data_IF_292680587844
#
_entry.id   IF_292680587844
#
_cell.length_a   1.000
_cell.length_b   1.000
_cell.length_c   1.000
_cell.angle_alpha   90.00
_cell.angle_beta   90.00
_cell.angle_gamma   90.00
#
_symmetry.space_group_name_H-M   'P 1'
#
loop_
_entity.id
_entity.type
_entity.pdbx_description
1 polymer ?
#
# COMPACT_ATOMS: atom_id res chain seq x y z
N UNK A 1 5.70 -19.43 -1.36
CA UNK A 1 4.10 -19.28 -1.11
C UNK A 1 3.97 -19.67 -2.60
N UNK A 2 2.72 -20.77 -2.71
CA UNK A 2 1.86 -20.48 -4.00
C UNK A 2 0.50 -20.22 -3.92
N UNK A 3 0.26 -19.20 -5.26
CA UNK A 3 -0.43 -18.40 -5.34
C UNK A 3 -1.68 -19.24 -6.54
N UNK A 4 -2.64 -20.41 -6.18
CA UNK A 4 -3.69 -20.51 -6.77
C UNK A 4 -4.34 -19.50 -7.83
N UNK A 5 -3.76 -19.20 -8.98
CA UNK A 5 -4.35 -18.07 -9.86
C UNK A 5 -4.91 -18.16 -10.73
N UNK A 6 -6.10 -19.68 -10.53
CA UNK A 6 -7.04 -20.06 -11.85
C UNK A 6 -7.71 -20.77 -10.96
N UNK A 7 -8.14 -21.09 -9.61
CA UNK A 7 -8.75 -22.62 -8.89
C UNK A 7 -8.63 -23.89 -9.69
N UNK A 8 -7.69 -24.19 -10.67
CA UNK A 8 -7.67 -25.13 -11.84
C UNK A 8 -6.61 -26.41 -11.58
N UNK A 9 -5.84 -26.12 -10.42
CA UNK A 9 -4.64 -26.55 -9.67
C UNK A 9 -4.97 -27.64 -8.52
N UNK A 10 -6.18 -27.45 -8.00
CA UNK A 10 -7.15 -28.30 -7.49
C UNK A 10 -6.60 -29.61 -7.43
N UNK A 11 -6.32 -30.13 -7.89
CA UNK A 11 -5.25 -31.44 -8.30
C UNK A 11 -4.00 -31.89 -7.86
N UNK A 12 -3.18 -30.53 -8.37
CA UNK A 12 -1.96 -30.74 -8.21
C UNK A 12 -1.64 -30.18 -6.37
N UNK A 13 -2.54 -29.42 -6.09
CA UNK A 13 -1.97 -28.67 -4.74
C UNK A 13 -2.56 -29.83 -3.73
N UNK A 14 -3.49 -30.52 -4.31
CA UNK A 14 -3.61 -32.08 -3.41
C UNK A 14 -2.65 -33.00 -3.30
N UNK A 15 -1.69 -33.03 -4.35
CA UNK A 15 -0.61 -33.74 -4.39
C UNK A 15 0.97 -33.31 -3.96
N UNK A 16 0.89 -32.37 -3.57
CA UNK A 16 2.01 -31.15 -2.49
C UNK A 16 1.53 -31.41 -1.21
N UNK A 17 3.06 -32.07 -0.57
CA UNK A 17 2.36 -32.55 0.86
C UNK A 17 2.41 -31.05 1.62
N UNK A 18 1.06 -31.21 2.52
CA UNK A 18 0.63 -30.33 3.71
C UNK A 18 0.84 -28.67 3.39
N UNK A 19 0.85 -28.06 2.19
CA UNK A 19 0.62 -26.79 2.20
C UNK A 19 -0.36 -26.06 2.09
N UNK A 20 -0.45 -25.48 2.82
CA UNK A 20 -2.10 -24.56 3.41
C UNK A 20 -2.29 -23.64 2.29
N UNK A 21 -3.25 -23.05 1.61
CA UNK A 21 -4.11 -22.20 0.85
C UNK A 21 -4.52 -21.02 2.39
N UNK A 22 -3.94 -19.66 1.53
CA UNK A 22 -4.48 -18.50 2.44
C UNK A 22 -5.08 -17.42 1.37
N UNK A 23 -6.11 -16.85 2.30
CA UNK A 23 -6.80 -16.00 1.37
C UNK A 23 -5.87 -15.06 0.65
N UNK A 24 -5.13 -14.27 1.96
CA UNK A 24 -4.31 -13.03 1.27
C UNK A 24 -2.71 -12.86 2.04
N UNK A 25 -1.70 -12.54 1.55
CA UNK A 25 -0.47 -12.41 2.19
C UNK A 25 0.04 -11.28 1.58
N UNK A 26 1.28 -10.96 2.96
CA UNK A 26 2.34 -10.06 2.21
C UNK A 26 3.22 -10.29 1.87
N UNK A 27 3.43 -9.69 0.05
CA UNK A 27 4.65 -10.13 -0.68
C UNK A 27 5.10 -8.79 -0.91
N UNK A 28 6.50 -8.49 -1.09
CA UNK A 28 7.23 -7.38 -1.26
C UNK A 28 6.91 -5.82 -0.45
N UNK A 29 5.86 -6.31 0.66
CA UNK A 29 5.49 -5.18 1.79
C UNK A 29 4.17 -4.47 0.81
N UNK A 30 3.35 -5.51 0.28
CA UNK A 30 2.24 -5.15 -0.98
C UNK A 30 1.23 -6.68 -0.04
N UNK A 31 -0.22 -6.12 0.45
CA UNK A 31 -0.93 -7.61 0.64
C UNK A 31 -1.53 -7.60 -0.63
N UNK A 32 -1.32 -9.01 -1.12
CA UNK A 32 -1.74 -9.81 -2.39
C UNK A 32 -2.90 -10.95 -1.98
N UNK A 33 -3.81 -10.53 -2.45
CA UNK A 33 -5.53 -11.46 -2.14
C UNK A 33 -5.14 -12.75 -2.88
N UNK A 34 -6.34 -14.05 -2.58
CA UNK A 34 -6.11 -15.29 -2.82
C UNK A 34 -5.91 -15.33 -4.85
N UNK A 35 -6.33 -14.27 -5.30
CA UNK A 35 -6.36 -14.32 -7.03
C UNK A 35 -4.89 -13.75 -7.33
N UNK A 36 -4.21 -13.80 -6.61
CA UNK A 36 -2.82 -12.91 -6.92
C UNK A 36 -3.38 -10.85 -7.14
N UNK A 37 -4.18 -10.83 -6.81
CA UNK A 37 -4.39 -9.22 -7.15
C UNK A 37 -4.00 -8.12 -5.50
N UNK A 38 -3.27 -7.11 -6.18
CA UNK A 38 -3.04 -6.00 -4.97
C UNK A 38 -4.01 -5.02 -5.05
N UNK A 39 -5.06 -5.15 -5.96
CA UNK A 39 -5.78 -3.93 -6.40
C UNK A 39 -6.53 -3.10 -4.88
N UNK A 40 -6.98 -4.06 -4.18
CA UNK A 40 -7.42 -3.31 -2.62
C UNK A 40 -6.18 -2.71 -1.95
N UNK A 41 -4.61 -3.40 -1.87
CA UNK A 41 -3.90 -2.31 -1.51
C UNK A 41 -3.60 -1.43 -1.79
N UNK A 42 -3.72 -0.59 -3.03
CA UNK A 42 -3.15 0.09 -3.98
C UNK A 42 -4.69 1.08 -3.68
N UNK A 43 -5.83 0.69 -3.51
CA UNK A 43 -6.93 1.71 -3.37
C UNK A 43 -6.91 2.16 -1.96
N UNK A 44 -6.58 1.01 -0.90
CA UNK A 44 -6.12 1.52 0.29
C UNK A 44 -4.85 2.48 0.38
N UNK A 45 -3.68 2.59 -0.06
CA UNK A 45 -2.75 3.50 -0.06
C UNK A 45 -3.20 4.44 -0.65
N UNK A 46 -4.09 4.83 -1.95
CA UNK A 46 -4.29 6.02 -2.47
C UNK A 46 -5.49 6.62 -1.56
N UNK A 47 -6.15 5.74 -1.12
CA UNK A 47 -7.09 6.64 0.31
C UNK A 47 -5.97 7.18 1.31
N UNK A 48 -5.19 6.78 1.82
CA UNK A 48 -4.63 6.65 3.01
C UNK A 48 -3.69 8.04 2.92
N UNK A 49 -3.25 8.24 0.93
CA UNK A 49 -2.49 9.37 0.28
C UNK A 49 -3.35 10.61 0.74
N UNK A 50 -4.57 10.35 0.07
CA UNK A 50 -5.85 11.54 0.11
C UNK A 50 -5.69 11.92 1.64
N UNK A 51 -6.12 11.28 2.37
CA UNK A 51 -6.10 12.23 3.71
C UNK A 51 -5.25 12.55 4.03
N UNK A 52 -3.79 11.85 3.94
CA UNK A 52 -2.74 12.75 4.58
C UNK A 52 -2.50 13.90 3.80
N UNK A 53 -2.90 13.85 2.75
CA UNK A 53 -2.50 15.42 1.47
C UNK A 53 -3.63 16.32 1.98
N UNK A 54 -4.55 15.83 2.58
CA UNK A 54 -5.75 16.93 3.22
C UNK A 54 -5.97 17.43 4.16
N UNK A 55 -4.83 17.09 5.01
CA UNK A 55 -3.95 16.90 7.01
C UNK A 55 -2.52 17.90 6.23
N UNK A 56 -1.67 17.83 5.27
CA UNK A 56 -0.83 18.17 4.62
C UNK A 56 -1.75 19.99 4.67
N UNK A 57 -2.51 20.10 3.50
CA UNK A 57 -3.36 21.25 3.31
C UNK A 57 -3.38 22.35 4.59
N UNK A 58 -4.35 21.56 5.66
CA UNK A 58 -4.50 22.30 6.72
C UNK A 58 -3.09 22.69 7.34
N UNK A 59 -1.83 22.31 7.66
CA UNK A 59 -0.93 22.74 8.10
C UNK A 59 -0.28 23.03 7.28
N UNK A 60 -0.38 23.57 5.55
CA UNK A 60 0.22 24.28 4.79
C UNK A 60 -0.60 26.10 4.84
N UNK A 61 -1.82 25.81 5.69
CA UNK A 61 -2.59 27.16 5.38
C UNK A 61 -2.15 27.59 7.04
N UNK A 62 -2.09 26.88 7.88
CA UNK A 62 -1.75 27.34 9.67
C UNK A 62 -0.58 28.36 9.81
N UNK A 63 -1.21 28.81 10.11
CA UNK A 63 -0.59 30.72 10.43
C UNK A 63 0.77 30.69 11.26
N UNK A 64 0.38 29.71 12.83
CA UNK A 64 0.58 29.37 13.41
C UNK A 64 2.22 28.47 13.37
N UNK A 65 2.15 27.95 12.04
CA UNK A 65 2.98 26.97 11.82
C UNK A 65 4.30 27.81 11.04
N UNK A 66 5.62 27.73 11.56
CA UNK A 66 6.47 28.92 10.90
C UNK A 66 6.60 28.05 9.36
N UNK A 67 7.45 29.27 8.70
CA UNK A 67 7.77 28.67 7.25
C UNK A 67 8.70 27.77 6.92
N UNK A 68 9.59 27.82 7.88
CA UNK A 68 10.59 27.27 7.80
C UNK A 68 9.97 25.48 7.83
N UNK A 69 9.29 25.42 9.16
CA UNK A 69 8.95 23.68 9.09
C UNK A 69 7.86 23.57 7.99
N UNK A 70 6.92 24.24 7.46
CA UNK A 70 6.24 24.17 6.03
C UNK A 70 7.42 23.80 4.94
N UNK A 71 7.97 24.35 4.98
CA UNK A 71 10.03 24.73 3.81
C UNK A 71 10.22 22.80 4.08
N UNK A 72 10.42 22.65 5.26
CA UNK A 72 11.37 21.39 5.03
C UNK A 72 10.33 19.93 5.50
N UNK A 73 8.50 20.12 5.46
CA UNK A 73 8.33 19.32 5.12
C UNK A 73 7.41 19.10 3.78
N UNK A 74 7.63 20.33 2.69
CA UNK A 74 7.90 20.15 1.45
C UNK A 74 8.79 19.41 0.80
N UNK A 75 9.98 19.66 1.40
CA UNK A 75 11.50 19.11 0.86
C UNK A 75 11.45 17.65 1.16
N UNK A 76 11.58 17.36 2.53
CA UNK A 76 11.04 15.84 2.63
C UNK A 76 9.91 15.34 1.75
N UNK A 77 9.29 15.70 1.54
CA UNK A 77 8.20 15.05 0.78
C UNK A 77 8.57 15.19 -1.15
N UNK A 78 9.96 15.57 -1.32
CA UNK A 78 10.39 15.86 -2.56
C UNK A 78 9.29 16.95 -3.49
N UNK A 79 8.13 17.60 -2.80
CA UNK A 79 7.67 18.14 -3.80
C UNK A 79 8.47 19.95 -3.98
N UNK A 80 9.80 20.16 -4.01
CA UNK A 80 10.36 20.64 -3.66
C UNK A 80 12.08 20.29 -4.31
N UNK A 81 12.26 20.58 -5.65
CA UNK A 81 13.82 20.54 -6.23
C UNK A 81 14.45 21.97 -5.42
N UNK A 82 15.70 21.10 -5.38
CA UNK A 82 16.86 22.40 -5.18
C UNK A 82 17.16 22.79 -6.48
#
# INVERSE_FOLDING_TARGET
MIVDRKHDNHREIKSMGRCEVVQTFVYLGSLIDGSGSCENEIRRRIQQARVAMTMLTKICRDHNITKATKMSLVQSLGLLRR
#
